data_IF_177405006325
#
_entry.id   IF_177405006325
#
_cell.length_a   1.000
_cell.length_b   1.000
_cell.length_c   1.000
_cell.angle_alpha   90.00
_cell.angle_beta   90.00
_cell.angle_gamma   90.00
#
_symmetry.space_group_name_H-M   'P 1'
#
loop_
_entity.id
_entity.type
_entity.pdbx_description
1 polymer ?
#
# COMPACT_ATOMS: atom_id res chain seq x y z
N UNK A 1 -1.20 -5.58 -24.03
CA UNK A 1 -2.12 -5.54 -22.81
C UNK A 1 -2.90 -6.61 -23.15
N UNK A 2 -3.68 -6.50 -23.96
CA UNK A 2 -5.19 -7.72 -22.95
C UNK A 2 -4.82 -9.17 -22.89
N UNK A 3 -3.40 -9.37 -23.76
CA UNK A 3 -3.03 -10.80 -23.01
C UNK A 3 -2.72 -10.91 -21.29
N UNK A 4 -1.75 -9.67 -21.17
CA UNK A 4 -1.52 -9.37 -19.34
C UNK A 4 -3.12 -9.26 -18.29
N UNK A 5 -3.68 -8.48 -19.32
CA UNK A 5 -4.70 -8.01 -18.50
C UNK A 5 -5.86 -9.40 -18.25
N UNK A 6 -5.78 -10.65 -19.69
CA UNK A 6 -6.67 -11.93 -18.80
C UNK A 6 -6.40 -12.72 -17.91
N UNK A 7 -4.85 -12.74 -18.18
CA UNK A 7 -4.67 -13.75 -17.58
C UNK A 7 -3.51 -13.72 -16.61
N UNK A 8 -4.17 -13.34 -15.31
CA UNK A 8 -3.03 -13.03 -13.98
C UNK A 8 -2.82 -14.41 -13.45
N UNK A 9 -1.51 -14.55 -13.17
CA UNK A 9 -1.03 -15.50 -12.02
C UNK A 9 -1.47 -15.95 -10.78
N UNK A 10 -2.04 -14.79 -10.19
CA UNK A 10 -2.51 -14.55 -8.61
C UNK A 10 -4.00 -14.35 -8.74
N UNK A 11 -4.34 -13.32 -9.21
CA UNK A 11 -5.77 -12.75 -9.05
C UNK A 11 -6.64 -13.82 -10.04
N UNK A 12 -5.78 -14.44 -10.55
CA UNK A 12 -6.77 -15.67 -12.20
C UNK A 12 -7.36 -14.64 -13.11
N UNK A 13 -7.76 -15.18 -13.67
CA UNK A 13 -8.18 -14.66 -15.20
C UNK A 13 -9.35 -13.51 -15.04
N UNK A 14 -9.17 -12.54 -15.79
CA UNK A 14 -9.82 -11.56 -15.75
C UNK A 14 -11.46 -11.64 -15.78
N UNK A 15 -12.71 -11.63 -15.35
CA UNK A 15 -14.09 -12.10 -15.70
C UNK A 15 -14.86 -10.99 -17.06
N UNK A 16 -14.69 -9.71 -17.12
CA UNK A 16 -15.28 -9.17 -18.20
C UNK A 16 -14.74 -9.34 -19.54
N UNK A 17 -14.82 -8.55 -20.46
CA UNK A 17 -14.83 -8.61 -21.68
C UNK A 17 -13.40 -7.78 -22.06
N UNK A 18 -12.74 -8.69 -23.07
CA UNK A 18 -11.43 -7.19 -23.34
C UNK A 18 -11.17 -7.93 -24.52
N UNK A 19 -11.03 -6.71 -25.65
CA UNK A 19 -10.63 -6.39 -27.21
C UNK A 19 -9.81 -5.34 -27.48
N UNK A 20 -9.51 -5.41 -28.44
CA UNK A 20 -8.93 -4.35 -29.11
C UNK A 20 -10.13 -3.56 -30.11
N UNK A 21 -10.00 -2.68 -30.32
CA UNK A 21 -10.51 -1.66 -31.13
C UNK A 21 -9.84 -0.75 -31.60
N UNK A 22 -9.77 -0.27 -33.16
CA UNK A 22 -8.63 1.06 -33.51
C UNK A 22 -8.00 1.55 -32.74
N UNK A 23 -6.88 -0.30 -32.34
CA UNK A 23 -5.61 0.44 -31.79
C UNK A 23 -5.87 1.13 -30.46
N UNK A 24 -7.18 0.43 -30.00
CA UNK A 24 -7.63 1.11 -28.21
C UNK A 24 -7.72 -0.45 -27.34
N UNK A 25 -7.45 -0.10 -26.19
CA UNK A 25 -8.07 -1.30 -25.54
C UNK A 25 -9.27 -1.04 -25.02
N UNK A 26 -10.12 -2.14 -25.29
CA UNK A 26 -11.52 -2.08 -24.88
C UNK A 26 -11.60 -3.05 -23.57
N UNK A 27 -12.46 -2.61 -22.54
CA UNK A 27 -12.61 -3.29 -21.25
C UNK A 27 -14.03 -3.11 -20.91
N UNK A 28 -14.39 -4.16 -20.86
CA UNK A 28 -16.18 -4.05 -20.72
C UNK A 28 -17.07 -2.81 -21.38
N UNK A 29 -16.60 -3.04 -22.71
CA UNK A 29 -17.37 -1.88 -23.56
C UNK A 29 -16.37 -0.01 -24.14
N UNK A 30 -15.96 -0.12 -22.90
CA UNK A 30 -14.88 1.07 -22.52
C UNK A 30 -13.80 0.93 -23.56
N UNK A 31 -14.00 2.30 -24.33
CA UNK A 31 -12.67 2.34 -25.04
C UNK A 31 -11.46 2.97 -24.54
N UNK A 32 -10.09 2.33 -23.69
CA UNK A 32 -9.24 3.27 -23.19
C UNK A 32 -7.80 3.40 -24.22
N UNK A 33 -7.53 4.81 -24.04
CA UNK A 33 -6.68 4.84 -25.23
C UNK A 33 -5.04 4.53 -24.36
N UNK A 34 -4.14 3.73 -25.23
CA UNK A 34 -2.67 3.31 -25.24
C UNK A 34 -2.02 4.31 -25.80
N UNK A 35 -0.59 4.49 -25.09
CA UNK A 35 0.37 4.98 -25.79
C UNK A 35 1.63 4.34 -25.41
N UNK A 36 2.69 4.43 -26.48
CA UNK A 36 3.74 3.73 -25.68
C UNK A 36 5.08 4.73 -25.94
N UNK A 37 5.29 5.89 -24.72
CA UNK A 37 5.74 6.91 -24.59
C UNK A 37 6.90 6.68 -23.52
N UNK A 38 8.50 6.76 -23.50
CA UNK A 38 9.00 6.44 -22.99
C UNK A 38 9.77 7.35 -21.38
N UNK A 39 9.21 8.76 -21.69
CA UNK A 39 8.79 9.60 -21.16
C UNK A 39 7.39 10.22 -20.62
N UNK A 40 7.22 11.02 -19.69
CA UNK A 40 6.03 10.56 -18.72
C UNK A 40 5.58 12.21 -19.61
N UNK A 41 6.03 13.69 -20.55
CA UNK A 41 6.01 14.62 -20.75
C UNK A 41 5.09 14.20 -22.21
N UNK A 42 5.41 13.32 -22.71
CA UNK A 42 5.10 13.05 -24.38
C UNK A 42 3.77 11.97 -24.04
N UNK A 43 3.43 11.98 -22.90
CA UNK A 43 1.47 11.03 -23.13
C UNK A 43 0.71 12.00 -23.01
N UNK A 44 0.14 12.35 -24.09
CA UNK A 44 -1.35 13.60 -24.48
C UNK A 44 -2.22 13.46 -23.72
N UNK A 45 -2.31 13.43 -21.93
CA UNK A 45 -3.07 12.98 -21.23
C UNK A 45 -4.60 13.76 -21.93
N UNK A 46 -4.70 15.41 -21.96
CA UNK A 46 -5.50 15.70 -22.20
C UNK A 46 -6.54 15.19 -23.11
N UNK A 47 -5.79 14.65 -24.33
CA UNK A 47 -6.47 13.62 -25.77
C UNK A 47 -7.52 12.75 -25.44
N UNK A 48 -7.06 11.96 -24.24
CA UNK A 48 -8.00 11.53 -23.72
C UNK A 48 -8.83 11.47 -22.45
N UNK A 49 -8.58 12.74 -22.66
CA UNK A 49 -9.32 13.50 -20.98
C UNK A 49 -9.13 12.87 -19.96
N UNK A 50 -7.84 12.41 -19.57
CA UNK A 50 -7.38 11.95 -18.45
C UNK A 50 -6.95 13.35 -17.31
N UNK A 51 -7.80 13.10 -16.43
CA UNK A 51 -7.17 14.52 -15.29
C UNK A 51 -6.47 13.82 -13.90
N UNK A 52 -6.44 12.78 -13.51
CA UNK A 52 -6.06 12.11 -12.32
C UNK A 52 -5.16 10.92 -13.13
N UNK A 53 -3.21 10.94 -12.77
CA UNK A 53 -2.64 10.32 -13.08
C UNK A 53 -2.06 9.57 -12.10
N UNK A 54 -2.25 8.12 -12.35
CA UNK A 54 -1.56 7.19 -11.39
C UNK A 54 0.23 6.81 -12.30
N UNK A 55 0.81 7.25 -11.31
CA UNK A 55 2.58 7.31 -11.63
C UNK A 55 2.55 5.91 -10.96
N UNK A 56 2.67 4.96 -11.40
CA UNK A 56 3.13 3.14 -11.29
C UNK A 56 4.29 3.05 -11.94
N UNK A 57 5.35 3.36 -12.66
CA UNK A 57 6.40 2.89 -13.33
C UNK A 57 7.32 2.69 -11.90
N UNK A 58 7.34 3.19 -11.09
CA UNK A 58 8.15 3.10 -9.79
C UNK A 58 9.48 3.57 -10.27
N UNK A 59 9.54 4.82 -11.08
CA UNK A 59 10.89 5.36 -11.69
C UNK A 59 10.90 7.03 -11.30
N UNK A 60 9.59 7.44 -11.58
CA UNK A 60 8.91 9.43 -11.47
C UNK A 60 8.33 9.60 -9.87
N UNK A 61 9.15 9.24 -8.43
CA UNK A 61 8.57 8.81 -7.49
C UNK A 61 8.88 10.17 -6.77
N UNK A 62 9.30 11.52 -7.37
CA UNK A 62 9.67 12.50 -6.58
C UNK A 62 8.33 13.83 -7.47
N UNK A 63 8.00 14.83 -6.69
CA UNK A 63 7.07 16.05 -7.31
C UNK A 63 7.94 16.43 -8.31
N UNK A 64 8.96 16.66 -8.61
CA UNK A 64 9.91 17.13 -9.83
C UNK A 64 9.48 16.20 -11.27
N UNK A 65 9.86 14.71 -11.29
CA UNK A 65 9.56 14.04 -11.95
C UNK A 65 8.26 13.66 -12.32
N UNK A 66 7.37 13.49 -11.96
CA UNK A 66 5.76 13.16 -11.68
C UNK A 66 5.13 14.40 -12.21
N UNK A 67 5.56 15.64 -12.21
CA UNK A 67 5.06 16.56 -12.63
C UNK A 67 5.11 16.86 -14.49
N UNK A 68 6.08 15.91 -14.98
CA UNK A 68 6.43 15.87 -16.21
C UNK A 68 5.06 15.68 -16.97
N UNK A 69 3.78 14.83 -16.29
CA UNK A 69 2.63 14.71 -16.91
C UNK A 69 2.16 15.47 -16.68
N UNK A 70 2.05 17.03 -16.48
CA UNK A 70 1.49 17.68 -16.46
C UNK A 70 1.55 18.79 -17.99
N UNK A 71 2.74 18.21 -18.22
CA UNK A 71 2.99 18.96 -19.86
C UNK A 71 1.84 18.17 -21.09
N UNK A 72 1.61 16.61 -20.44
CA UNK A 72 0.60 16.12 -21.61
C UNK A 72 -1.09 16.74 -20.80
N UNK A 73 -0.97 17.60 -20.13
CA UNK A 73 -2.47 18.39 -19.54
C UNK A 73 -3.30 17.57 -18.58
N UNK A 74 -2.83 16.40 -17.59
CA UNK A 74 -2.76 16.18 -16.08
C UNK A 74 -3.54 16.95 -15.65
N UNK A 75 -4.08 16.86 -14.54
CA UNK A 75 -4.53 18.18 -12.88
C UNK A 75 -3.47 17.22 -12.43
N UNK A 76 -4.30 16.12 -11.64
CA UNK A 76 -3.14 15.41 -10.48
C UNK A 76 -2.61 14.20 -10.93
N UNK A 77 -1.59 13.88 -10.38
CA UNK A 77 -0.30 12.78 -10.16
C UNK A 77 -0.79 11.80 -8.74
N UNK A 78 -0.54 11.32 -8.61
CA UNK A 78 -0.95 9.83 -7.72
C UNK A 78 0.39 9.05 -7.69
N UNK A 79 1.77 9.28 -7.54
CA UNK A 79 2.54 8.89 -7.10
C UNK A 79 1.99 7.21 -6.27
N UNK A 80 2.03 5.85 -7.06
CA UNK A 80 1.58 4.13 -6.15
C UNK A 80 3.24 4.10 -5.30
N UNK A 81 4.00 5.13 -5.04
CA UNK A 81 4.85 4.63 -4.25
C UNK A 81 5.25 5.48 -2.59
N UNK A 82 5.98 5.40 -1.97
CA UNK A 82 6.43 6.56 -1.48
C UNK A 82 7.44 7.41 -1.90
N UNK A 83 7.01 8.49 -1.72
CA UNK A 83 7.70 9.47 -2.13
C UNK A 83 9.00 10.25 -1.12
N UNK A 84 10.17 11.03 -1.96
CA UNK A 84 11.28 12.10 -1.07
C UNK A 84 10.28 13.08 -0.55
N UNK A 85 9.83 13.65 -1.22
CA UNK A 85 9.16 14.87 -1.48
C UNK A 85 7.42 15.16 -1.65
N UNK A 86 6.78 14.33 -2.00
CA UNK A 86 5.13 14.55 -1.95
C UNK A 86 4.70 14.46 -0.95
N UNK A 87 3.42 14.91 -0.48
CA UNK A 87 2.36 14.88 0.75
C UNK A 87 2.30 13.17 0.64
N UNK A 88 2.28 12.43 1.30
CA UNK A 88 2.12 11.26 1.49
C UNK A 88 0.65 10.98 2.34
N UNK A 89 -0.35 10.00 1.23
CA UNK A 89 -1.86 9.93 2.00
C UNK A 89 -2.12 8.24 2.62
N UNK A 90 -2.37 8.17 3.65
CA UNK A 90 -3.16 6.60 3.84
C UNK A 90 -4.71 6.59 3.85
N UNK A 91 -5.21 6.12 3.23
CA UNK A 91 -7.21 6.14 3.76
C UNK A 91 -7.48 5.32 5.00
N UNK A 92 -7.81 6.31 5.66
CA UNK A 92 -8.84 5.86 7.37
C UNK A 92 -7.41 6.71 8.05
N UNK A 93 -6.18 7.19 8.01
CA UNK A 93 -5.66 7.69 8.59
C UNK A 93 -5.42 9.56 8.43
N UNK A 94 -5.34 9.68 7.20
CA UNK A 94 -4.76 11.40 7.65
C UNK A 94 -5.08 12.08 6.34
N UNK A 95 -6.30 11.29 5.46
CA UNK A 95 -6.62 11.56 3.72
C UNK A 95 -7.22 13.12 3.91
N UNK A 96 -8.27 13.19 4.85
CA UNK A 96 -8.44 14.95 5.37
C UNK A 96 -7.56 15.83 5.48
N UNK A 97 -6.56 15.43 5.48
CA UNK A 97 -5.41 16.92 5.56
C UNK A 97 -4.72 17.00 3.93
N UNK A 98 -5.61 16.29 2.93
CA UNK A 98 -5.46 16.60 1.58
C UNK A 98 -6.16 18.24 1.15
N UNK A 99 -5.43 19.31 0.49
CA UNK A 99 -6.05 20.18 0.00
C UNK A 99 -5.72 20.45 -1.60
N UNK A 100 -6.33 21.15 -2.04
CA UNK A 100 -6.53 21.47 -3.46
C UNK A 100 -5.27 21.24 -4.08
N UNK A 101 -4.49 22.19 -3.38
CA UNK A 101 -3.27 23.01 -4.15
C UNK A 101 -2.12 21.89 -3.87
N UNK A 102 -2.34 20.73 -3.42
CA UNK A 102 -1.60 19.55 -3.65
C UNK A 102 -1.79 18.72 -5.05
N UNK A 103 -0.98 19.06 -6.26
CA UNK A 103 -1.11 18.55 -7.59
C UNK A 103 -0.50 17.04 -7.54
N UNK A 104 0.83 16.74 -7.05
CA UNK A 104 1.27 15.60 -7.02
C UNK A 104 1.37 15.37 -5.13
N UNK A 105 0.86 13.75 -4.83
CA UNK A 105 0.64 13.14 -4.31
C UNK A 105 0.93 11.38 -4.17
N UNK A 106 1.49 11.32 -3.07
CA UNK A 106 1.82 9.48 -2.42
C UNK A 106 0.52 8.87 -2.23
N UNK A 107 0.35 7.72 -2.48
CA UNK A 107 -0.14 6.98 -1.87
C UNK A 107 0.66 5.88 -0.47
N UNK A 108 1.47 6.42 -0.36
CA UNK A 108 2.64 5.97 0.56
C UNK A 108 2.74 4.73 -0.15
N UNK A 109 3.21 3.09 0.95
CA UNK A 109 3.42 2.00 0.34
C UNK A 109 2.44 1.00 0.82
N UNK A 110 2.36 -0.10 0.27
CA UNK A 110 1.51 -1.38 0.63
C UNK A 110 1.80 -1.56 2.10
N UNK A 111 3.28 -1.39 3.07
CA UNK A 111 3.00 -1.87 4.64
C UNK A 111 2.97 -0.87 4.62
N UNK A 112 2.88 0.47 4.41
CA UNK A 112 2.60 1.54 5.51
C UNK A 112 0.78 1.67 5.16
N UNK A 113 0.55 1.41 4.22
CA UNK A 113 -1.23 1.01 4.70
C UNK A 113 -1.51 -0.21 5.65
N UNK A 114 -0.74 -0.97 5.41
CA UNK A 114 -0.71 -2.02 6.40
C UNK A 114 -0.32 -1.12 7.84
N UNK A 115 0.55 -1.01 8.39
CA UNK A 115 0.97 -0.26 9.46
C UNK A 115 0.26 0.99 10.42
N UNK A 116 -0.29 1.38 9.20
CA UNK A 116 -0.57 3.01 9.64
C UNK A 116 -2.11 2.98 10.08
N UNK A 117 -3.10 2.36 10.06
CA UNK A 117 -4.52 1.79 9.89
C UNK A 117 -4.52 1.07 11.88
N UNK A 118 -3.44 0.24 11.99
CA UNK A 118 -3.40 -0.39 13.19
C UNK A 118 -2.36 0.28 14.27
N UNK A 119 -1.60 1.40 13.68
CA UNK A 119 -0.93 1.97 14.50
C UNK A 119 -1.68 2.90 15.25
N UNK A 120 -2.54 3.54 14.57
CA UNK A 120 -3.93 4.59 14.74
C UNK A 120 -4.82 3.92 15.79
N UNK A 121 -5.24 3.01 15.44
CA UNK A 121 -5.93 2.32 16.44
C UNK A 121 -5.28 2.14 17.44
N UNK A 122 -4.19 1.41 18.06
CA UNK A 122 -3.29 1.17 19.10
C UNK A 122 -3.17 2.56 19.81
N UNK A 123 -2.51 3.44 18.66
CA UNK A 123 -1.81 5.10 19.68
C UNK A 123 -3.11 5.37 20.35
N UNK A 124 -4.27 5.68 19.67
CA UNK A 124 -5.51 6.15 19.62
C UNK A 124 -5.83 5.68 21.47
N UNK A 125 -5.82 4.14 21.53
CA UNK A 125 -6.49 3.83 22.46
C UNK A 125 -5.18 3.36 23.59
N UNK A 126 -4.48 3.18 23.72
CA UNK A 126 -3.18 2.81 24.41
C UNK A 126 -2.24 3.85 24.72
N UNK A 127 -1.43 4.65 23.70
CA UNK A 127 -0.62 5.34 23.31
C UNK A 127 0.43 4.31 22.70
N UNK A 128 0.81 4.89 21.77
CA UNK A 128 2.42 4.04 21.36
C UNK A 128 4.03 5.15 22.18
N UNK A 129 4.55 4.38 23.13
CA UNK A 129 6.28 4.95 23.58
C UNK A 129 6.93 4.77 22.38
N UNK A 130 7.11 3.45 21.59
CA UNK A 130 8.19 2.78 20.81
C UNK A 130 7.91 1.81 19.97
N UNK A 131 8.15 1.02 18.84
CA UNK A 131 7.49 0.38 18.42
C UNK A 131 8.52 -0.04 17.10
N UNK A 132 9.21 -1.40 17.03
CA UNK A 132 9.39 -2.00 15.66
C UNK A 132 8.78 -2.53 15.26
N UNK A 133 9.09 -2.51 13.22
CA UNK A 133 8.16 -3.21 12.95
C UNK A 133 9.10 -4.22 11.60
N UNK A 134 8.73 -5.73 11.59
CA UNK A 134 9.29 -6.50 10.07
C UNK A 134 7.80 -6.82 9.64
N UNK A 135 8.12 -6.81 8.40
CA UNK A 135 7.68 -7.24 7.62
C UNK A 135 7.80 -7.99 6.65
N UNK A 136 7.20 -9.22 6.69
CA UNK A 136 7.25 -10.85 5.96
C UNK A 136 6.60 -10.55 4.71
N UNK A 137 7.40 -10.05 4.07
CA UNK A 137 6.90 -9.54 2.24
C UNK A 137 7.12 -11.00 1.11
N UNK A 138 6.31 -10.68 0.48
CA UNK A 138 6.22 -11.73 -1.06
C UNK A 138 7.09 -10.91 -1.86
N UNK A 139 7.25 -12.04 -2.94
CA UNK A 139 8.15 -11.22 -4.06
C UNK A 139 7.88 -9.72 -4.83
N UNK A 140 8.38 -9.28 -5.40
CA UNK A 140 8.25 -8.18 -5.80
C UNK A 140 9.19 -8.00 -7.50
N UNK A 141 8.50 -7.48 -8.65
CA UNK A 141 8.95 -7.24 -10.10
C UNK A 141 10.81 -6.95 -9.68
N UNK A 142 10.86 -6.21 -8.40
CA UNK A 142 12.57 -5.55 -8.53
C UNK A 142 13.39 -6.78 -8.60
N UNK A 143 13.21 -7.71 -7.21
CA UNK A 143 14.16 -9.24 -7.30
C UNK A 143 14.19 -9.97 -8.33
N UNK A 144 15.03 -10.87 -8.81
CA UNK A 144 15.58 -11.56 -9.38
C UNK A 144 15.21 -13.31 -9.65
N UNK A 145 14.78 -13.94 -10.72
CA UNK A 145 14.73 -15.63 -10.38
C UNK A 145 15.93 -16.30 -10.15
N UNK A 146 17.54 -15.74 -10.48
CA UNK A 146 18.71 -16.13 -10.36
C UNK A 146 19.48 -14.92 -9.36
N UNK A 147 20.46 -15.44 -9.14
CA UNK A 147 21.71 -14.50 -8.43
C UNK A 147 22.20 -13.21 -9.68
N UNK A 148 21.98 -12.21 -9.37
CA UNK A 148 22.07 -11.36 -10.71
C UNK A 148 22.38 -10.05 -9.78
N UNK A 149 23.12 -9.28 -10.32
CA UNK A 149 23.04 -7.30 -9.99
C UNK A 149 21.86 -6.62 -9.69
N UNK A 150 21.71 -6.26 -8.62
CA UNK A 150 21.10 -5.18 -8.30
C UNK A 150 21.42 -3.79 -7.85
N UNK A 151 20.29 -3.05 -8.57
CA UNK A 151 20.82 -1.56 -8.40
C UNK A 151 21.01 -0.89 -7.34
N UNK A 152 20.00 -1.48 -6.08
CA UNK A 152 19.52 -0.75 -4.46
C UNK A 152 20.31 -1.38 -4.24
N UNK A 153 20.59 -2.97 -3.65
CA UNK A 153 20.55 -3.40 -2.55
C UNK A 153 21.24 -4.98 -2.97
N UNK A 154 22.50 -5.03 -2.16
CA UNK A 154 23.42 -6.29 -3.07
C UNK A 154 21.96 -7.29 -2.31
N UNK A 155 21.48 -7.32 -1.53
CA UNK A 155 21.23 -8.79 -0.68
C UNK A 155 19.42 -9.56 -1.80
N UNK A 156 18.89 -8.16 -2.12
CA UNK A 156 17.62 -8.42 -3.25
C UNK A 156 18.20 -8.60 -4.82
N UNK A 157 19.36 -8.87 -5.36
CA UNK A 157 20.06 -9.78 -6.14
C UNK A 157 19.76 -11.40 -5.95
N UNK A 158 19.96 -11.65 -5.02
CA UNK A 158 19.56 -13.23 -5.04
C UNK A 158 18.50 -13.62 -5.06
N UNK A 159 18.59 -15.09 -5.71
CA UNK A 159 17.52 -15.89 -6.01
C UNK A 159 16.07 -16.01 -4.68
N UNK A 160 15.12 -14.97 -5.90
CA UNK A 160 14.14 -14.68 -4.89
C UNK A 160 13.05 -15.89 -4.05
N UNK A 161 13.22 -16.68 -4.91
CA UNK A 161 11.97 -17.82 -4.70
C UNK A 161 13.16 -19.17 -3.97
N UNK A 162 14.27 -19.12 -3.46
CA UNK A 162 14.97 -19.65 -2.97
C UNK A 162 15.95 -19.13 -1.33
N UNK A 163 15.40 -18.05 -1.66
CA UNK A 163 16.18 -17.15 0.04
C UNK A 163 14.85 -16.70 0.72
N UNK A 164 15.16 -16.53 2.16
CA UNK A 164 14.81 -15.12 2.87
C UNK A 164 15.71 -14.50 2.76
N UNK A 165 15.18 -13.00 2.60
CA UNK A 165 15.89 -11.83 1.70
C UNK A 165 15.67 -10.74 2.78
N UNK A 166 16.50 -10.50 3.74
CA UNK A 166 16.48 -9.19 4.18
C UNK A 166 16.39 -7.93 3.92
N UNK A 167 15.79 -6.99 3.81
CA UNK A 167 15.70 -5.21 2.87
C UNK A 167 15.59 -4.42 4.21
N UNK A 168 16.03 -3.25 4.07
CA UNK A 168 15.77 -2.03 4.15
C UNK A 168 14.50 -1.58 4.28
N UNK A 169 13.32 -1.07 4.71
CA UNK A 169 12.17 -0.33 4.66
C UNK A 169 11.89 1.12 5.00
N UNK A 170 11.42 1.96 4.55
CA UNK A 170 10.88 3.31 5.15
C UNK A 170 9.79 3.36 5.85
N UNK A 171 9.01 1.90 5.65
CA UNK A 171 7.36 2.24 6.01
C UNK A 171 7.13 2.64 6.99
N UNK A 172 7.33 1.66 8.24
CA UNK A 172 7.53 1.83 9.38
C UNK A 172 7.66 3.39 10.09
N UNK A 173 8.94 4.05 9.53
CA UNK A 173 8.94 5.31 9.47
C UNK A 173 8.10 6.47 9.24
N UNK A 174 7.31 6.29 7.82
CA UNK A 174 6.73 7.00 6.82
C UNK A 174 5.46 6.96 7.81
N UNK A 175 5.32 6.00 8.85
CA UNK A 175 3.62 6.33 9.73
C UNK A 175 3.96 7.12 10.51
N UNK A 176 4.99 8.08 10.82
CA UNK A 176 5.46 8.97 11.54
C UNK A 176 5.43 10.48 10.88
N UNK A 177 5.31 10.20 9.48
CA UNK A 177 4.44 11.17 8.37
C UNK A 177 3.11 11.30 8.23
N UNK A 178 2.20 10.42 8.48
CA UNK A 178 0.64 10.30 8.29
C UNK A 178 0.26 10.21 9.61
N UNK A 179 0.82 10.29 10.91
CA UNK A 179 0.23 10.12 11.84
C UNK A 179 1.72 10.86 13.06
N UNK A 180 1.67 12.42 12.66
CA UNK A 180 2.94 13.12 13.59
C UNK A 180 3.66 13.09 14.77
N UNK A 181 2.17 12.54 15.89
CA UNK A 181 2.59 12.02 16.87
C UNK A 181 3.32 10.48 17.18
N UNK A 182 3.42 10.14 16.23
CA UNK A 182 4.35 8.64 15.98
C UNK A 182 5.49 8.68 15.60
N UNK A 183 6.05 10.36 15.01
CA UNK A 183 7.16 10.78 14.63
C UNK A 183 8.83 10.41 14.99
N UNK A 184 9.19 9.55 14.65
CA UNK A 184 11.08 8.99 15.41
C UNK A 184 10.45 7.44 16.11
N UNK A 185 8.93 7.44 16.75
CA UNK A 185 8.50 6.16 17.35
C UNK A 185 8.86 4.75 17.07
N UNK A 186 8.21 4.93 15.48
CA UNK A 186 8.23 3.73 14.65
C UNK A 186 9.44 3.66 13.82
N UNK A 187 10.12 2.59 13.47
CA UNK A 187 11.34 2.37 12.47
C UNK A 187 11.35 0.71 12.36
N UNK A 188 11.91 -0.06 10.90
CA UNK A 188 11.56 -1.23 10.95
C UNK A 188 12.18 -1.92 9.97
N UNK A 189 11.85 -2.76 9.33
CA UNK A 189 12.86 -3.61 8.34
C UNK A 189 12.03 -4.88 7.85
N UNK A 190 12.21 -5.43 6.59
CA UNK A 190 12.06 -6.31 5.50
C UNK A 190 12.42 -7.79 5.49
N UNK A 191 11.71 -8.46 5.49
CA UNK A 191 12.25 -9.91 4.73
C UNK A 191 11.28 -10.53 3.84
N UNK A 192 12.25 -10.28 2.63
CA UNK A 192 11.13 -11.38 1.87
C UNK A 192 10.98 -12.34 1.27
N UNK A 193 10.18 -13.06 1.13
CA UNK A 193 9.88 -14.82 1.39
C UNK A 193 9.71 -15.06 0.00
N UNK A 194 9.82 -16.79 0.04
CA UNK A 194 8.94 -17.00 -1.89
C UNK A 194 7.68 -17.28 -1.38
N UNK A 195 7.12 -16.03 -1.74
CA UNK A 195 5.61 -16.42 -1.87
C UNK A 195 4.88 -14.75 -3.02
N UNK A 196 4.27 -15.62 -3.74
CA UNK A 196 4.10 -14.27 -5.37
C UNK A 196 3.25 -13.01 -4.33
N UNK A 197 2.38 -13.28 -3.65
CA UNK A 197 1.59 -11.86 -3.22
C UNK A 197 1.14 -12.69 -1.96
N UNK A 198 0.60 -11.27 -1.12
CA UNK A 198 0.28 -11.24 0.10
C UNK A 198 1.79 -11.21 0.95
N UNK A 199 1.60 -10.42 2.14
CA UNK A 199 2.26 -9.89 2.88
C UNK A 199 1.88 -10.20 4.37
N UNK A 200 2.64 -9.86 5.57
CA UNK A 200 2.30 -9.86 6.83
C UNK A 200 3.18 -8.55 7.80
N UNK A 201 2.51 -7.90 8.43
CA UNK A 201 2.80 -7.09 9.17
C UNK A 201 3.36 -7.62 10.79
N UNK A 202 4.46 -7.63 11.36
CA UNK A 202 4.63 -7.91 12.96
C UNK A 202 5.29 -6.45 13.21
N UNK A 203 4.55 -5.90 14.30
CA UNK A 203 4.59 -4.83 15.02
C UNK A 203 4.84 -5.23 16.35
N UNK A 204 5.80 -4.84 16.99
CA UNK A 204 6.13 -5.23 18.59
C UNK A 204 6.39 -3.54 18.93
N UNK A 205 5.46 -3.48 19.79
CA UNK A 205 5.58 -2.25 20.33
C UNK A 205 5.19 -2.01 22.48
N UNK A 206 6.14 -0.64 22.06
CA UNK A 206 5.51 -0.63 24.04
C UNK A 206 4.36 -0.18 23.65
N UNK A 207 3.47 0.20 24.90
CA UNK A 207 1.97 0.50 24.84
C UNK A 207 2.23 1.49 26.47
N UNK A 208 1.87 2.71 26.33
CA UNK A 208 1.91 4.13 27.20
C UNK A 208 0.85 3.27 28.73
N UNK A 209 -0.63 3.00 28.47
CA UNK A 209 -1.80 2.43 28.99
C UNK A 209 -1.15 0.86 28.80
N UNK A 210 -1.11 0.04 29.94
CA UNK A 210 -1.21 -1.25 29.58
C UNK A 210 -2.24 -2.03 29.34
N UNK A 211 -2.24 -2.85 28.20
CA UNK A 211 -3.55 -3.03 27.89
C UNK A 211 -3.76 -5.09 27.93
N UNK A 212 -4.32 -5.66 28.38
CA UNK A 212 -4.73 -7.10 28.56
C UNK A 212 -4.67 -7.55 26.63
N UNK A 213 -4.30 -8.57 26.15
CA UNK A 213 -4.55 -9.10 24.60
C UNK A 213 -6.11 -8.59 24.38
N UNK A 214 -6.76 -8.85 25.24
CA UNK A 214 -8.05 -9.13 25.05
C UNK A 214 -8.75 -7.40 25.14
N UNK A 215 -8.17 -6.61 25.59
CA UNK A 215 -8.50 -5.00 25.53
C UNK A 215 -8.21 -4.59 23.61
N UNK A 216 -6.95 -5.38 23.37
CA UNK A 216 -6.00 -5.22 22.00
C UNK A 216 -7.43 -5.64 21.25
N UNK A 217 -7.46 -7.02 21.02
CA UNK A 217 -8.34 -7.45 20.17
C UNK A 217 -9.86 -6.95 20.46
N UNK A 218 -10.36 -6.24 21.34
CA UNK A 218 -11.48 -5.43 21.43
C UNK A 218 -12.01 -4.26 20.72
N UNK A 219 -10.78 -3.60 20.79
CA UNK A 219 -10.68 -2.27 20.12
C UNK A 219 -10.33 -2.64 18.95
N UNK A 220 -9.64 -3.37 18.44
CA UNK A 220 -9.11 -3.87 16.56
C UNK A 220 -10.59 -4.23 16.33
N UNK A 221 -11.51 -5.17 17.11
CA UNK A 221 -12.65 -5.72 16.55
C UNK A 221 -13.50 -4.59 16.06
N UNK A 222 -13.93 -3.69 17.36
CA UNK A 222 -14.30 -2.50 17.00
C UNK A 222 -14.08 -1.48 15.80
N UNK A 223 -13.02 -1.21 16.10
CA UNK A 223 -12.61 -0.81 14.49
C UNK A 223 -12.63 -1.40 13.22
N UNK A 224 -12.74 -2.73 13.41
CA UNK A 224 -13.03 -3.15 11.85
C UNK A 224 -14.86 -2.98 11.52
N UNK A 225 -15.26 -3.37 12.13
CA UNK A 225 -17.09 -2.77 12.18
C UNK A 225 -17.09 -1.29 12.18
N UNK A 226 -16.36 -0.45 12.76
CA UNK A 226 -16.56 0.80 12.22
C UNK A 226 -16.55 1.83 11.17
N UNK A 227 -17.79 2.63 10.59
CA UNK A 227 -17.78 3.23 9.00
C UNK A 227 -16.78 4.14 9.10
N UNK A 228 -15.80 4.33 9.43
CA UNK A 228 -14.80 5.38 9.15
C UNK A 228 -13.59 4.40 8.77
N UNK A 229 -13.44 2.76 8.63
CA UNK A 229 -12.38 1.71 8.71
C UNK A 229 -12.91 0.94 7.56
N UNK A 230 -14.17 0.99 6.94
CA UNK A 230 -14.88 0.09 6.27
C UNK A 230 -13.94 -0.11 5.04
N UNK A 231 -13.98 -1.29 4.60
CA UNK A 231 -12.66 -1.48 3.44
C UNK A 231 -11.34 -1.18 3.79
N UNK A 232 -11.44 -0.93 5.02
CA UNK A 232 -9.31 -0.46 5.41
C UNK A 232 -8.83 -1.52 6.41
N UNK A 233 -9.75 -1.49 7.77
CA UNK A 233 -9.30 -2.44 8.82
C UNK A 233 -10.18 -3.79 8.38
N UNK A 234 -9.56 -4.79 8.70
CA UNK A 234 -10.23 -6.62 8.80
C UNK A 234 -9.73 -7.28 10.51
N UNK A 235 -10.80 -7.74 11.29
CA UNK A 235 -10.37 -8.63 11.79
C UNK A 235 -10.43 -10.00 12.38
N UNK A 236 -9.64 -11.45 12.30
CA UNK A 236 -10.29 -12.39 11.87
C UNK A 236 -9.47 -13.11 13.41
N UNK A 237 -10.32 -13.94 13.49
CA UNK A 237 -9.84 -15.28 14.82
C UNK A 237 -9.66 -16.93 13.97
N UNK A 238 -9.50 -16.69 12.67
CA UNK A 238 -9.69 -17.84 12.18
C UNK A 238 -8.35 -18.52 12.10
N UNK A 239 -8.05 -19.60 11.72
CA UNK A 239 -6.20 -20.00 11.48
C UNK A 239 -6.35 -19.94 10.14
N UNK A 240 -5.98 -18.77 9.78
CA UNK A 240 -6.04 -18.11 8.51
C UNK A 240 -4.08 -18.55 8.01
N UNK A 241 -3.98 -18.42 6.83
CA UNK A 241 -2.57 -18.31 6.16
C UNK A 241 -2.58 -17.63 5.08
N UNK A 242 -1.29 -16.77 4.30
CA UNK A 242 -1.04 -15.68 3.51
C UNK A 242 -2.51 -16.36 2.22
N UNK A 243 -2.18 -17.21 1.84
CA UNK A 243 -3.68 -17.70 0.48
C UNK A 243 -4.94 -16.89 0.71
N UNK A 244 -5.43 -16.82 2.15
CA UNK A 244 -6.53 -16.57 2.38
C UNK A 244 -6.72 -15.48 1.86
N UNK A 245 -6.17 -14.30 1.78
CA UNK A 245 -5.95 -12.52 1.61
C UNK A 245 -5.56 -12.50 0.19
N UNK A 246 -5.48 -13.62 -0.80
CA UNK A 246 -5.87 -13.04 -1.85
C UNK A 246 -6.71 -12.47 -2.73
N UNK A 247 -6.37 -11.33 -3.32
CA UNK A 247 -7.67 -10.14 -3.92
C UNK A 247 -8.17 -9.72 -2.79
N UNK A 248 -7.87 -9.64 -1.37
CA UNK A 248 -8.76 -9.00 0.04
C UNK A 248 -8.37 -7.40 -0.48
N UNK A 249 -9.70 -6.34 -0.78
CA UNK A 249 -8.70 -5.13 -0.86
C UNK A 249 -8.90 -4.74 0.26
N UNK A 250 -9.02 -4.62 1.99
CA UNK A 250 -8.63 -4.59 3.03
C UNK A 250 -7.13 -4.26 3.03
N UNK A 251 -6.60 -3.07 3.69
CA UNK A 251 -4.81 -2.93 3.50
C UNK A 251 -4.38 -3.33 5.04
N UNK A 252 -4.84 -4.00 6.21
CA UNK A 252 -4.99 -4.22 7.81
C UNK A 252 -5.83 -4.74 8.02
N UNK A 253 -5.45 -6.03 7.99
CA UNK A 253 -6.58 -7.11 8.47
C UNK A 253 -5.54 -7.92 9.92
N UNK A 254 -6.06 -7.43 11.12
CA UNK A 254 -5.33 -7.68 12.39
C UNK A 254 -6.02 -9.29 12.21
N UNK A 255 -4.79 -10.35 12.71
CA UNK A 255 -5.03 -11.66 12.97
C UNK A 255 -4.97 -11.45 14.62
N UNK A 256 -5.97 -11.74 15.55
CA UNK A 256 -6.27 -12.09 16.81
C UNK A 256 -5.32 -13.09 17.65
N UNK A 257 -5.17 -14.01 16.63
CA UNK A 257 -4.60 -15.31 17.35
C UNK A 257 -3.32 -15.50 16.79
N UNK A 258 -2.67 -14.53 16.10
CA UNK A 258 -1.03 -14.69 15.40
C UNK A 258 -0.10 -13.84 16.10
N UNK A 259 -0.62 -12.69 17.51
CA UNK A 259 0.24 -11.57 17.74
C UNK A 259 0.05 -12.83 19.77
N UNK A 260 0.90 -11.70 19.90
CA UNK A 260 1.45 -12.17 21.59
C UNK A 260 1.67 -11.17 22.60
N UNK A 261 0.91 -11.15 23.94
CA UNK A 261 1.61 -10.03 24.38
C UNK A 261 2.62 -10.52 25.40
N UNK A 262 3.58 -9.97 25.46
CA UNK A 262 4.81 -10.36 27.12
C UNK A 262 4.32 -9.60 28.56
N UNK A 263 3.86 -8.89 28.30
CA UNK A 263 2.62 -8.28 29.44
C UNK A 263 1.93 -7.53 28.75
N UNK A 264 1.25 -6.51 29.51
CA UNK A 264 0.55 -5.42 29.47
C UNK A 264 0.58 -4.33 28.90
N UNK A 265 2.14 -4.01 28.55
CA UNK A 265 2.94 -3.10 28.29
C UNK A 265 3.46 -3.15 26.82
N UNK A 266 3.53 -4.85 26.81
CA UNK A 266 4.71 -5.02 25.75
C UNK A 266 4.43 -5.79 24.75
N UNK A 267 3.81 -5.79 23.72
CA UNK A 267 3.07 -6.91 22.81
C UNK A 267 3.68 -6.79 20.97
N UNK A 268 3.44 -7.77 20.81
CA UNK A 268 3.35 -8.72 18.96
C UNK A 268 2.28 -8.36 18.62
N UNK A 269 2.00 -7.35 17.56
CA UNK A 269 0.80 -7.34 16.46
C UNK A 269 0.70 -8.40 15.38
N UNK A 270 -0.07 -8.46 14.73
CA UNK A 270 0.34 -9.38 13.36
C UNK A 270 -0.75 -8.75 12.19
N UNK A 271 -0.69 -8.15 11.36
CA UNK A 271 -1.66 -7.94 10.67
C UNK A 271 -1.63 -7.87 8.93
N UNK A 272 -2.28 -9.27 7.98
CA UNK A 272 -1.73 -9.37 7.09
C UNK A 272 -2.21 -8.33 5.96
N UNK A 273 -1.71 -7.97 5.07
CA UNK A 273 -2.17 -7.92 3.59
C UNK A 273 -2.29 -7.76 2.57
N UNK A 274 -3.12 -7.89 1.47
CA UNK A 274 -2.58 -8.38 -0.15
C UNK A 274 -2.23 -6.81 -0.40
N UNK A 275 -0.57 -7.31 -0.83
CA UNK A 275 0.36 -5.91 -1.40
C UNK A 275 0.32 -5.34 -2.59
N UNK A 276 -0.63 -6.03 -3.15
CA UNK A 276 -1.41 -5.65 -4.49
C UNK A 276 -2.30 -5.23 -4.94
N UNK A 277 -3.15 -6.27 -4.49
CA UNK A 277 -5.05 -6.25 -4.11
C UNK A 277 -5.38 -4.54 -3.18
N UNK A 278 -5.09 -4.82 -1.88
CA UNK A 278 -5.40 -3.58 -1.27
C UNK A 278 -4.76 -2.78 -1.18
N UNK A 279 -3.96 -2.38 -1.84
CA UNK A 279 -2.99 -1.22 -1.79
C UNK A 279 -3.66 -0.34 -3.50
N UNK A 280 -3.77 -1.22 -4.00
CA UNK A 280 -4.33 -0.48 -5.71
C UNK A 280 -5.89 -0.07 -5.54
N UNK A 281 -6.43 -0.73 -4.68
CA UNK A 281 -7.99 -0.24 -4.06
C UNK A 281 -7.74 1.21 -3.16
N UNK A 282 -6.75 1.13 -2.39
CA UNK A 282 -6.31 2.35 -2.10
C UNK A 282 -6.18 3.59 -2.85
N UNK A 283 -5.24 3.54 -3.49
CA UNK A 283 -5.14 4.44 -4.89
C UNK A 283 -6.35 4.84 -5.45
N UNK A 284 -7.38 4.26 -5.74
CA UNK A 284 -8.56 4.53 -6.15
C UNK A 284 -9.66 5.57 -5.39
N UNK A 285 -9.12 4.74 -3.85
CA UNK A 285 -10.40 5.27 -2.61
C UNK A 285 -9.93 6.96 -2.94
N UNK A 286 -8.36 7.16 -2.60
CA UNK A 286 -7.69 8.37 -2.58
C UNK A 286 -8.06 9.29 -4.01
N UNK A 287 -7.75 8.83 -4.81
CA UNK A 287 -8.10 9.27 -6.36
C UNK A 287 -9.72 9.78 -6.22
N UNK A 288 -10.88 8.76 -5.54
CA UNK A 288 -11.92 9.17 -5.05
C UNK A 288 -11.96 10.50 -4.16
N UNK A 289 -11.71 10.50 -3.41
CA UNK A 289 -11.54 11.75 -1.71
C UNK A 289 -11.01 12.95 -2.88
N UNK A 290 -9.90 13.11 -3.20
CA UNK A 290 -9.24 13.95 -3.88
C UNK A 290 -10.20 14.36 -4.91
N UNK A 291 -10.71 14.02 -5.61
CA UNK A 291 -11.87 14.88 -6.59
C UNK A 291 -13.09 15.30 -5.96
N UNK A 292 -13.78 14.43 -5.10
CA UNK A 292 -14.84 15.15 -3.93
C UNK A 292 -14.21 15.83 -3.26
N UNK A 293 -13.02 16.49 -3.02
CA UNK A 293 -12.62 18.05 -2.28
C UNK A 293 -12.40 18.75 -2.94
N UNK A 294 -11.58 18.02 -4.16
CA UNK A 294 -11.48 19.40 -5.87
C UNK A 294 -12.52 19.63 -6.44
N UNK A 295 -13.63 19.60 -6.58
CA UNK A 295 -15.12 19.88 -7.08
C UNK A 295 -16.01 20.56 -5.95
N UNK A 296 -15.54 20.67 -4.45
CA UNK A 296 -16.14 21.54 -3.92
C UNK A 296 -15.43 23.13 -3.80
#
# INVERSE_FOLDING_TARGET
MVYMLRYDTVHGQFKGDISIKDGKLVVNGEETAVYACMNANEIPWKECGAEYVVESTGIFTTIDKASAHFVGGAKKVIISAPSADAPMFVMGVNQDTYTKDMNVVSNASCTTNCLAPLAKVIHDNFGIVEGLMTTVHSITATQKTVDGPSKKDWRGGRAAAHNIIPSSTGAAKAVGKVIPSLNGKLTGMSLRVPTPDVSVVDLTCRLEKGATYEQIKAVMKAASEAPEWAGIIGYTEDKVVSSDFYTDPRTSIFDADAGISLNDHFVKLVAWYDNEWGYSNKVLDLITHMAKVDAK
#
